data_IF_378231070460
#
_entry.id   IF_378231070460
#
_cell.length_a   1.000
_cell.length_b   1.000
_cell.length_c   1.000
_cell.angle_alpha   90.00
_cell.angle_beta   90.00
_cell.angle_gamma   90.00
#
_symmetry.space_group_name_H-M   'P 1'
#
loop_
_entity.id
_entity.type
_entity.pdbx_description
1 polymer ?
#
# COMPACT_ATOMS: atom_id res chain seq x y z
N UNK A 1 -2.12 -23.14 0.07
CA UNK A 1 -2.64 -22.57 0.19
C UNK A 1 -1.99 -21.51 1.45
N UNK A 2 -1.21 -21.93 1.99
CA UNK A 2 -0.53 -21.37 3.29
C UNK A 2 -0.06 -19.93 3.02
N UNK A 3 0.62 -19.71 1.49
CA UNK A 3 1.28 -18.24 1.01
C UNK A 3 0.25 -17.35 0.84
N UNK A 4 -1.14 -17.55 0.53
CA UNK A 4 -1.80 -16.79 0.25
C UNK A 4 -2.47 -16.58 1.31
N UNK A 5 -3.02 -17.10 2.11
CA UNK A 5 -3.12 -16.67 3.91
C UNK A 5 -3.02 -16.15 4.58
N UNK A 6 -1.15 -16.43 4.10
CA UNK A 6 -0.05 -15.03 4.89
C UNK A 6 -0.45 -13.93 4.05
N UNK A 7 -0.07 -13.75 2.59
CA UNK A 7 -0.52 -12.59 1.94
C UNK A 7 -1.95 -11.80 2.32
N UNK A 8 -3.00 -12.73 2.78
CA UNK A 8 -4.01 -11.95 3.03
C UNK A 8 -3.93 -11.76 4.71
N UNK A 9 -3.46 -12.41 5.56
CA UNK A 9 -3.37 -11.88 6.71
C UNK A 9 -2.45 -10.39 6.52
N UNK A 10 -1.54 -10.24 5.68
CA UNK A 10 -0.70 -8.72 5.56
C UNK A 10 -1.97 -8.03 5.21
N UNK A 11 -2.44 -8.02 4.04
CA UNK A 11 -3.34 -7.61 3.09
C UNK A 11 -4.16 -6.94 4.08
N UNK A 12 -4.69 -7.66 5.41
CA UNK A 12 -5.57 -6.84 6.52
C UNK A 12 -5.37 -6.02 7.26
N UNK A 13 -4.03 -6.20 7.67
CA UNK A 13 -3.50 -5.70 8.74
C UNK A 13 -3.71 -3.77 7.89
N UNK A 14 -3.87 -3.44 9.24
CA UNK A 14 -3.82 -1.57 9.36
C UNK A 14 -2.83 -1.01 8.79
N UNK A 15 -1.84 -1.05 8.66
CA UNK A 15 -0.45 -0.86 8.50
C UNK A 15 -0.03 -1.40 7.21
N UNK A 16 -0.81 -1.80 5.91
CA UNK A 16 -0.20 -2.06 4.77
C UNK A 16 -0.26 -0.76 3.89
N UNK A 17 0.96 -0.23 3.19
CA UNK A 17 0.99 0.27 2.31
C UNK A 17 0.60 -0.32 1.07
N UNK A 18 0.50 0.87 0.30
CA UNK A 18 0.58 0.81 -1.79
C UNK A 18 2.13 -0.38 -2.19
N UNK A 19 2.86 0.22 -1.36
CA UNK A 19 4.29 -0.85 -1.87
C UNK A 19 4.04 -2.10 -1.32
N UNK A 20 3.64 -2.54 -0.40
CA UNK A 20 3.89 -3.74 0.07
C UNK A 20 2.76 -4.98 -0.90
N UNK A 21 1.19 -3.82 -1.25
CA UNK A 21 0.66 -4.70 -2.21
C UNK A 21 1.10 -4.87 -3.53
N UNK A 22 2.09 -4.10 -3.81
CA UNK A 22 3.23 -4.16 -5.16
C UNK A 22 3.79 -5.47 -4.60
N UNK A 23 4.55 -5.60 -3.80
CA UNK A 23 5.46 -6.53 -3.75
C UNK A 23 4.88 -7.90 -3.36
N UNK A 24 3.34 -7.94 -3.07
CA UNK A 24 3.05 -9.40 -2.01
C UNK A 24 2.57 -9.79 -3.77
N UNK A 25 1.48 -9.43 -4.39
CA UNK A 25 1.55 -9.47 -6.05
C UNK A 25 2.75 -10.19 -7.05
N UNK A 26 4.04 -9.21 -6.71
CA UNK A 26 5.04 -9.85 -6.90
C UNK A 26 5.48 -10.86 -6.75
N UNK A 27 5.47 -11.11 -5.60
CA UNK A 27 6.22 -12.34 -4.82
C UNK A 27 4.93 -13.71 -5.00
N UNK A 28 3.88 -13.30 -5.44
CA UNK A 28 2.48 -14.23 -5.53
C UNK A 28 3.06 -15.18 -6.95
N UNK A 29 3.27 -13.73 -8.07
CA UNK A 29 3.54 -14.54 -9.63
C UNK A 29 4.99 -15.26 -9.64
N UNK A 30 5.78 -14.75 -8.64
CA UNK A 30 7.11 -15.78 -8.63
C UNK A 30 6.59 -17.24 -8.37
N UNK A 31 5.84 -16.88 -7.25
CA UNK A 31 5.38 -18.15 -6.38
C UNK A 31 4.47 -18.99 -7.55
N UNK A 32 4.56 -18.99 -8.20
CA UNK A 32 2.99 -19.39 -9.31
C UNK A 32 4.02 -20.28 -10.02
N UNK A 33 5.25 -19.58 -10.80
CA UNK A 33 6.00 -19.95 -11.55
C UNK A 33 6.72 -21.60 -11.17
N UNK A 34 6.65 -21.65 -9.34
CA UNK A 34 6.96 -23.09 -8.93
C UNK A 34 5.82 -24.30 -9.26
N UNK A 35 4.26 -23.85 -8.96
CA UNK A 35 3.69 -24.54 -9.45
C UNK A 35 3.14 -25.09 -11.08
N UNK A 36 3.92 -24.04 -11.65
CA UNK A 36 3.40 -24.28 -13.26
C UNK A 36 4.68 -26.05 -13.42
N UNK A 37 6.15 -25.97 -12.37
CA UNK A 37 6.86 -26.78 -12.96
C UNK A 37 6.39 -28.49 -12.42
N UNK A 38 5.03 -28.36 -11.55
CA UNK A 38 5.09 -29.55 -10.84
C UNK A 38 3.76 -30.23 -11.90
N UNK A 39 3.86 -31.49 -12.10
CA UNK A 39 2.91 -31.88 -13.29
C UNK A 39 1.53 -32.27 -12.55
N UNK A 40 1.00 -32.06 -11.31
CA UNK A 40 -0.32 -32.28 -10.47
C UNK A 40 -0.74 -31.13 -10.57
N UNK A 41 -0.30 -29.99 -10.54
CA UNK A 41 -0.72 -28.10 -10.19
C UNK A 41 -0.57 -27.76 -11.30
N UNK A 42 -0.21 -27.75 -12.20
CA UNK A 42 0.47 -27.51 -13.26
C UNK A 42 -1.16 -26.65 -13.86
N UNK A 43 -1.93 -27.52 -13.87
CA UNK A 43 -3.40 -26.92 -14.64
C UNK A 43 -3.62 -25.37 -13.72
N UNK A 44 -3.95 -25.84 -12.51
CA UNK A 44 -3.94 -24.52 -11.50
C UNK A 44 -2.70 -23.66 -11.34
N UNK A 45 -1.36 -24.08 -10.84
CA UNK A 45 -0.68 -23.23 -11.68
C UNK A 45 -0.80 -22.07 -12.74
N UNK A 46 -1.14 -22.35 -14.02
CA UNK A 46 -1.36 -21.78 -15.16
C UNK A 46 -2.27 -20.64 -15.61
N UNK A 47 -3.49 -21.52 -14.30
CA UNK A 47 -4.94 -20.04 -14.08
C UNK A 47 -4.41 -19.14 -12.58
N UNK A 48 -4.00 -19.00 -11.91
CA UNK A 48 -3.65 -18.59 -11.20
C UNK A 48 -2.35 -17.47 -11.72
N UNK A 49 -1.37 -18.17 -12.76
CA UNK A 49 -0.83 -17.36 -13.25
C UNK A 49 -1.50 -16.27 -14.12
N UNK A 50 -2.38 -16.32 -14.72
CA UNK A 50 -3.29 -15.57 -15.81
C UNK A 50 -3.65 -14.54 -14.44
N UNK A 51 -4.15 -14.84 -13.57
CA UNK A 51 -5.14 -13.67 -12.88
C UNK A 51 -4.03 -12.96 -12.13
N UNK A 52 -2.86 -13.76 -11.58
CA UNK A 52 -2.22 -12.35 -11.14
C UNK A 52 -1.51 -11.86 -12.45
N UNK A 53 -1.36 -12.16 -13.47
CA UNK A 53 -0.78 -11.31 -14.37
C UNK A 53 -1.71 -10.16 -14.95
N UNK A 54 -2.86 -10.50 -14.74
CA UNK A 54 -4.24 -9.37 -15.20
C UNK A 54 -4.01 -8.14 -13.93
N UNK A 55 -3.96 -9.21 -12.71
CA UNK A 55 -3.93 -8.01 -11.54
C UNK A 55 -2.53 -7.19 -11.33
N UNK A 56 -1.30 -7.89 -12.18
CA UNK A 56 -0.45 -6.83 -11.70
C UNK A 56 -0.23 -6.44 -12.46
N UNK A 57 -0.70 -6.20 -13.79
CA UNK A 57 -1.01 -4.98 -14.94
C UNK A 57 -1.75 -3.87 -14.29
N UNK A 58 -2.90 -4.12 -13.50
CA UNK A 58 -3.37 -3.00 -13.33
C UNK A 58 -3.11 -2.83 -12.19
N UNK A 59 -2.24 -3.39 -11.13
CA UNK A 59 -1.46 -2.26 -10.01
C UNK A 59 0.14 -1.92 -10.71
N UNK A 60 0.30 -2.55 -11.99
CA UNK A 60 1.16 -1.11 -12.78
C UNK A 60 1.09 -0.11 -13.30
N UNK A 61 0.57 0.96 -12.15
CA UNK A 61 0.72 1.88 -12.14
C UNK A 61 1.80 3.02 -11.57
N UNK A 62 1.19 4.37 -12.12
CA UNK A 62 2.65 5.12 -11.44
C UNK A 62 2.46 5.36 -9.69
N UNK A 63 1.20 5.14 -9.76
CA UNK A 63 0.83 5.67 -7.70
C UNK A 63 1.77 4.17 -6.90
N UNK A 64 1.18 3.31 -7.43
CA UNK A 64 1.78 1.55 -6.78
C UNK A 64 3.26 1.59 -6.91
N UNK A 65 3.96 2.22 -8.23
CA UNK A 65 5.04 2.27 -8.41
C UNK A 65 5.76 2.99 -7.53
N UNK A 66 5.42 4.57 -7.51
CA UNK A 66 5.82 5.70 -6.45
C UNK A 66 6.10 5.26 -5.08
N UNK A 67 4.98 4.30 -4.53
CA UNK A 67 5.08 3.97 -3.38
C UNK A 67 6.23 2.89 -3.04
N UNK A 68 6.07 1.94 -3.86
CA UNK A 68 7.36 0.82 -3.71
C UNK A 68 8.61 1.57 -4.30
N UNK A 69 8.99 2.39 -4.91
CA UNK A 69 10.00 3.05 -4.65
C UNK A 69 10.69 4.35 -3.86
N UNK A 70 9.73 4.83 -3.47
CA UNK A 70 9.60 5.54 -2.24
C UNK A 70 9.92 4.64 -0.50
N UNK A 71 9.87 3.53 -0.78
CA UNK A 71 9.81 2.78 0.24
C UNK A 71 11.34 2.46 0.84
N UNK A 72 11.64 2.98 1.90
CA UNK A 72 12.93 2.50 2.00
C UNK A 72 14.19 1.01 1.96
N UNK A 73 13.18 0.40 2.45
CA UNK A 73 13.56 -0.98 2.20
C UNK A 73 14.09 -1.60 0.70
N UNK A 74 12.96 -1.37 -0.18
CA UNK A 74 13.05 -1.24 -1.58
C UNK A 74 13.69 -1.13 -2.76
N UNK A 75 14.44 0.57 -2.26
CA UNK A 75 14.38 1.44 -2.69
C UNK A 75 16.20 1.38 -3.35
N UNK A 76 16.80 0.07 -3.02
CA UNK A 76 18.25 -0.06 -3.16
C UNK A 76 17.97 -2.22 -4.66
N UNK A 77 17.06 -2.33 -3.90
CA UNK A 77 16.60 -3.55 -5.01
C UNK A 77 15.78 -3.68 -6.17
N UNK A 78 14.80 -3.24 -6.45
CA UNK A 78 14.33 -3.23 -7.20
C UNK A 78 14.40 -2.67 -8.51
N UNK A 79 15.71 -2.06 -8.75
CA UNK A 79 15.05 -0.56 -9.85
C UNK A 79 15.57 -1.35 -11.22
N UNK A 80 14.68 -1.39 -12.08
CA UNK A 80 14.40 -1.42 -13.10
C UNK A 80 14.66 0.02 -13.72
N UNK A 81 15.67 -0.06 -14.05
CA UNK A 81 16.29 1.62 -14.70
C UNK A 81 15.45 2.17 -15.49
N UNK A 82 14.10 1.69 -16.25
CA UNK A 82 13.40 2.11 -17.42
C UNK A 82 12.58 3.05 -16.16
N UNK A 83 11.93 2.47 -15.20
CA UNK A 83 10.58 2.91 -14.11
C UNK A 83 11.08 3.96 -13.68
N UNK A 84 12.34 4.60 -13.34
CA UNK A 84 12.68 5.50 -12.49
C UNK A 84 12.48 7.10 -13.07
N UNK A 85 12.21 7.07 -14.82
CA UNK A 85 11.98 8.05 -15.23
C UNK A 85 10.71 8.30 -15.10
N UNK A 86 9.59 7.21 -15.59
CA UNK A 86 8.21 7.34 -15.30
C UNK A 86 7.68 8.09 -13.32
N UNK A 87 8.41 7.54 -12.79
CA UNK A 87 7.54 7.69 -11.31
C UNK A 87 8.10 9.31 -10.67
N UNK A 88 9.57 9.50 -11.21
CA UNK A 88 9.87 10.48 -10.76
C UNK A 88 9.48 11.85 -12.02
N UNK A 89 8.36 11.53 -12.87
CA UNK A 89 7.30 12.31 -13.93
C UNK A 89 6.16 12.65 -13.31
N UNK A 90 5.86 11.33 -12.78
CA UNK A 90 4.43 11.09 -11.85
C UNK A 90 4.85 11.93 -10.78
N UNK A 91 5.54 11.70 -9.59
CA UNK A 91 5.85 12.90 -8.58
C UNK A 91 6.20 14.07 -8.63
N UNK A 92 6.67 14.21 -9.47
CA UNK A 92 6.37 15.83 -10.23
C UNK A 92 4.81 16.39 -10.41
N UNK A 93 4.58 15.59 -11.14
CA UNK A 93 2.93 16.18 -11.39
C UNK A 93 2.06 16.01 -10.12
N UNK A 94 1.77 15.03 -9.15
CA UNK A 94 1.04 14.99 -8.46
C UNK A 94 1.87 16.50 -7.11
N UNK A 95 2.98 16.39 -6.49
CA UNK A 95 3.45 17.36 -6.60
C UNK A 95 3.17 18.93 -6.84
N UNK A 96 2.93 19.11 -7.96
CA UNK A 96 2.56 20.49 -8.51
C UNK A 96 1.05 20.42 -8.08
N UNK A 97 0.14 19.14 -8.26
CA UNK A 97 -1.30 19.04 -8.50
C UNK A 97 -1.49 19.50 -6.44
N UNK A 98 -0.16 19.17 -5.22
CA UNK A 98 -0.81 19.44 -3.92
C UNK A 98 0.26 21.29 -3.64
N UNK A 99 0.90 21.91 -4.66
CA UNK A 99 1.36 23.52 -4.54
C UNK A 99 2.07 23.18 -4.24
N UNK A 100 3.05 21.79 -4.56
CA UNK A 100 4.56 21.77 -3.97
C UNK A 100 5.25 22.02 -5.47
N UNK A 101 6.58 22.61 -5.34
CA UNK A 101 7.47 22.92 -6.74
C UNK A 101 8.65 21.18 -5.95
N UNK A 102 8.76 20.77 -6.45
CA UNK A 102 9.47 19.37 -6.75
C UNK A 102 10.70 19.69 -7.39
N UNK A 103 11.65 20.58 -7.50
CA UNK A 103 12.83 20.17 -7.68
C UNK A 103 13.55 19.18 -7.59
N UNK A 104 14.17 18.21 -8.85
CA UNK A 104 14.18 16.71 -8.87
C UNK A 104 15.54 16.93 -7.97
N UNK A 105 15.76 16.45 -7.32
CA UNK A 105 16.71 16.24 -6.04
C UNK A 105 17.16 14.90 -6.13
N UNK A 106 18.59 14.80 -7.26
CA UNK A 106 19.25 13.85 -6.62
C UNK A 106 19.51 13.67 -5.60
N UNK A 107 18.77 12.70 -4.56
CA UNK A 107 19.18 11.82 -3.28
C UNK A 107 18.23 11.10 -3.06
N UNK A 108 18.56 9.70 -3.04
CA UNK A 108 18.38 8.59 -2.16
C UNK A 108 19.19 7.27 -2.22
N UNK A 109 20.30 7.67 -1.97
CA UNK A 109 21.45 6.67 -1.21
C UNK A 109 22.03 7.51 0.10
N UNK A 110 22.05 6.85 0.60
CA UNK A 110 22.28 6.56 2.57
C UNK A 110 21.59 6.94 3.36
N UNK A 111 21.17 5.66 3.46
CA UNK A 111 20.60 5.48 5.72
C UNK A 111 19.63 4.44 5.64
N UNK A 112 19.90 3.71 5.69
CA UNK A 112 19.77 2.31 6.42
C UNK A 112 19.48 2.22 7.86
N UNK A 113 18.14 2.09 7.94
CA UNK A 113 17.34 1.85 9.37
C UNK A 113 16.00 1.16 9.61
N UNK A 114 15.91 0.17 10.03
CA UNK A 114 15.10 -0.91 10.30
C UNK A 114 13.61 -0.37 10.56
N UNK A 115 13.75 0.81 10.07
CA UNK A 115 12.42 1.97 10.68
C UNK A 115 11.25 1.72 10.00
N UNK A 116 9.88 1.79 10.35
CA UNK A 116 8.41 2.22 9.52
C UNK A 116 8.85 3.22 8.36
N UNK A 117 8.28 2.98 6.92
CA UNK A 117 8.71 3.86 5.82
C UNK A 117 8.16 5.29 6.41
N UNK A 118 7.18 5.62 6.96
CA UNK A 118 6.80 6.89 7.67
C UNK A 118 7.44 7.20 8.36
N UNK A 119 8.24 6.56 9.97
CA UNK A 119 9.03 7.19 10.55
C UNK A 119 10.27 7.51 9.38
N UNK A 120 11.20 6.84 8.66
CA UNK A 120 12.06 7.49 8.32
C UNK A 120 11.92 8.17 7.04
N UNK A 121 11.23 8.44 6.62
CA UNK A 121 10.49 10.18 5.98
C UNK A 121 9.96 11.45 6.55
N UNK A 122 9.78 11.24 8.13
CA UNK A 122 9.67 12.30 9.11
C UNK A 122 11.06 12.19 9.66
N UNK A 123 11.71 11.76 9.74
CA UNK A 123 13.05 12.11 10.32
C UNK A 123 14.03 13.11 9.56
N UNK A 124 13.67 12.39 8.08
CA UNK A 124 14.32 13.31 6.79
C UNK A 124 13.65 14.70 6.75
N UNK A 125 12.69 14.54 7.09
CA UNK A 125 11.76 16.27 6.89
C UNK A 125 12.02 17.16 8.39
N UNK A 126 12.59 16.49 9.15
CA UNK A 126 13.15 17.32 10.00
C UNK A 126 14.14 17.97 10.43
N UNK A 127 15.40 16.41 9.80
CA UNK A 127 16.85 17.42 9.49
C UNK A 127 17.12 18.07 8.45
N UNK A 128 16.23 18.10 7.02
CA UNK A 128 16.44 18.71 5.64
C UNK A 128 15.33 19.56 5.82
N UNK A 129 15.36 21.06 5.26
CA UNK A 129 14.35 21.82 4.96
C UNK A 129 13.60 21.44 4.45
N UNK A 130 12.09 20.90 4.96
CA UNK A 130 10.85 20.50 4.28
C UNK A 130 10.94 20.49 3.09
N UNK A 131 11.67 19.07 2.53
CA UNK A 131 11.79 18.29 1.27
C UNK A 131 10.27 17.94 0.75
N UNK A 132 9.96 18.53 -0.37
CA UNK A 132 8.90 18.68 -1.16
C UNK A 132 8.36 17.11 -1.46
N UNK A 133 9.46 16.45 -1.28
CA UNK A 133 9.53 15.01 -1.78
C UNK A 133 9.19 14.38 -0.73
N UNK A 134 9.95 14.33 0.72
CA UNK A 134 8.85 13.61 1.95
C UNK A 134 7.53 13.74 1.89
N UNK A 135 6.90 14.86 2.30
CA UNK A 135 5.93 15.19 2.07
C UNK A 135 4.83 14.16 1.26
N UNK A 136 5.42 14.24 -0.22
CA UNK A 136 4.52 13.35 -0.83
C UNK A 136 4.86 11.74 -0.39
N UNK A 137 6.05 11.54 -0.14
CA UNK A 137 6.29 10.22 0.47
C UNK A 137 5.60 10.23 1.40
N UNK A 138 4.79 10.60 2.56
CA UNK A 138 4.44 10.39 3.80
C UNK A 138 3.03 10.67 3.19
N UNK A 139 2.31 11.28 2.24
CA UNK A 139 0.76 11.20 1.71
C UNK A 139 1.06 9.98 0.88
N UNK A 140 1.70 9.39 0.10
CA UNK A 140 1.36 8.02 -0.55
C UNK A 140 1.41 7.12 0.27
N UNK A 141 2.37 7.32 1.50
CA UNK A 141 2.03 5.49 2.44
C UNK A 141 0.78 5.63 3.37
N UNK A 142 0.10 7.02 3.38
CA UNK A 142 -1.11 7.18 4.24
C UNK A 142 -1.66 6.54 3.45
N UNK A 143 -1.64 6.28 2.05
CA UNK A 143 -2.53 5.30 1.21
C UNK A 143 -3.17 3.96 2.01
N UNK A 144 -3.95 3.82 2.97
CA UNK A 144 -4.77 2.52 2.97
C UNK A 144 -5.43 1.57 1.60
N UNK A 145 -4.64 0.65 1.45
CA UNK A 145 -4.71 0.09 -0.10
C UNK A 145 -5.91 -0.78 -0.14
N UNK A 146 -6.79 -1.15 1.16
CA UNK A 146 -8.06 -1.85 1.08
C UNK A 146 -9.07 -1.07 1.71
N UNK A 147 -10.57 -1.76 1.62
CA UNK A 147 -11.50 -1.14 2.21
C UNK A 147 -12.00 -2.29 4.13
N UNK A 148 -11.15 -2.52 4.26
CA UNK A 148 -10.99 -4.08 4.94
C UNK A 148 -11.25 -3.23 6.31
N UNK A 149 -10.50 -2.25 6.74
CA UNK A 149 -10.66 -1.19 8.32
C UNK A 149 -12.07 -0.37 8.14
N UNK A 150 -12.71 -0.20 6.97
CA UNK A 150 -14.06 0.19 7.07
C UNK A 150 -14.94 -1.25 7.16
N UNK A 151 -14.55 -2.32 6.80
CA UNK A 151 -15.26 -3.39 6.94
C UNK A 151 -15.31 -4.32 8.52
N UNK A 152 -14.10 -4.26 9.02
CA UNK A 152 -14.02 -4.21 10.25
C UNK A 152 -14.97 -3.67 10.98
N UNK A 153 -15.07 -2.33 11.23
CA UNK A 153 -15.82 -1.12 11.79
C UNK A 153 -17.47 -1.44 11.36
N UNK A 154 -17.53 -2.28 10.26
CA UNK A 154 -18.87 -2.01 10.09
C UNK A 154 -19.36 -3.44 10.92
N UNK A 155 -18.09 -4.83 10.78
CA UNK A 155 -18.86 -5.56 11.26
C UNK A 155 -18.70 -5.69 12.91
N UNK A 156 -18.22 -4.54 13.38
CA UNK A 156 -18.23 -4.33 14.73
C UNK A 156 -19.71 -3.53 15.16
N UNK A 157 -19.89 -2.96 13.90
CA UNK A 157 -21.72 -1.57 13.97
C UNK A 157 -22.60 -2.58 13.88
N UNK A 158 -22.40 -4.28 13.61
CA UNK A 158 -23.17 -4.93 12.64
C UNK A 158 -24.38 -4.97 13.54
N UNK A 159 -24.23 -5.37 14.50
CA UNK A 159 -25.09 -5.43 15.67
C UNK A 159 -26.05 -4.04 15.83
N UNK A 160 -25.50 -2.76 16.16
CA UNK A 160 -26.32 -1.66 16.01
C UNK A 160 -26.96 -1.03 15.00
N UNK A 161 -26.84 -1.76 13.72
CA UNK A 161 -27.41 -1.70 12.01
C UNK A 161 -28.24 -2.28 11.71
N UNK A 162 -28.54 -3.36 12.32
CA UNK A 162 -28.61 -4.75 11.61
C UNK A 162 -29.96 -5.24 12.08
N UNK A 163 -29.81 -5.33 13.52
CA UNK A 163 -30.68 -5.46 14.64
C UNK A 163 -31.88 -4.81 14.93
N UNK A 164 -33.17 -4.84 14.30
CA UNK A 164 -34.16 -4.31 14.55
C UNK A 164 -34.31 -3.64 16.12
N UNK A 165 -34.03 -4.48 17.16
CA UNK A 165 -34.12 -4.39 18.54
C UNK A 165 -33.23 -3.08 18.69
N UNK A 166 -32.00 -3.39 17.99
CA UNK A 166 -30.85 -2.15 18.43
C UNK A 166 -30.71 -1.17 17.35
N UNK A 167 -31.30 -0.89 16.39
CA UNK A 167 -30.93 -0.38 14.75
C UNK A 167 -31.35 0.94 15.14
N UNK A 168 -29.83 1.89 15.32
CA UNK A 168 -29.55 3.32 15.74
C UNK A 168 -29.94 4.34 14.32
N UNK A 169 -30.06 5.17 14.32
CA UNK A 169 -30.37 6.23 13.49
C UNK A 169 -28.72 6.40 12.46
N UNK A 170 -28.68 6.02 11.34
CA UNK A 170 -27.55 6.36 10.55
C UNK A 170 -26.65 7.73 11.29
N UNK A 171 -26.81 8.71 11.41
CA UNK A 171 -26.27 10.27 12.48
C UNK A 171 -25.90 9.50 13.69
N UNK A 172 -26.45 8.52 14.52
CA UNK A 172 -26.07 8.09 15.63
C UNK A 172 -24.70 7.06 15.31
N UNK A 173 -24.80 6.54 14.34
CA UNK A 173 -23.96 5.41 13.90
C UNK A 173 -22.75 5.86 13.64
N UNK A 174 -22.55 6.55 12.54
CA UNK A 174 -21.61 7.96 12.28
C UNK A 174 -21.14 8.43 13.72
N UNK A 175 -21.67 9.25 14.61
CA UNK A 175 -21.07 9.99 15.72
C UNK A 175 -20.21 8.41 16.48
N UNK A 176 -20.90 7.35 16.97
CA UNK A 176 -20.22 6.24 17.45
C UNK A 176 -18.56 6.00 16.86
N UNK A 177 -19.22 5.88 15.42
CA UNK A 177 -17.89 5.66 14.37
C UNK A 177 -16.58 6.62 14.78
N UNK A 178 -17.19 8.05 14.83
CA UNK A 178 -15.83 9.14 14.82
C UNK A 178 -15.57 8.94 16.08
N UNK A 179 -16.09 8.91 17.22
CA UNK A 179 -15.56 8.44 18.66
C UNK A 179 -15.01 6.94 18.96
N UNK A 180 -15.34 5.84 18.36
CA UNK A 180 -14.72 4.64 18.15
C UNK A 180 -13.33 4.70 17.39
N UNK A 181 -13.32 5.34 16.36
CA UNK A 181 -11.75 5.99 15.48
C UNK A 181 -10.96 6.66 16.57
N UNK A 182 -11.51 7.63 17.03
CA UNK A 182 -10.47 8.59 18.24
C UNK A 182 -9.98 8.11 19.30
N UNK A 183 -11.00 6.81 19.53
CA UNK A 183 -9.92 6.61 20.98
C UNK A 183 -8.73 5.53 20.76
N UNK A 184 -9.35 5.15 19.42
CA UNK A 184 -8.30 3.84 18.76
C UNK A 184 -6.92 4.17 18.04
N UNK A 185 -6.68 5.47 17.60
CA UNK A 185 -5.65 5.95 16.82
C UNK A 185 -5.25 6.62 18.18
#
# INVERSE_FOLDING_TARGET
MQPLAYAMTIIQSSSIILADCYLILSCLRLTTDKFVVNTETQAFGKFVGKVVDIRLKEFHNDLYLSAYYLHPKYCSAGMLTVGRSAVYRCLAEYSKQIGNNLATTKMLSVLYKDDTSESWWSMINDNTHKNSLSNISLRIFSITPHSVMPERLFSILDWHHTKRRNRLNPFTLEAIDKIHTFYKN
#
